data_IF_406638438137
#
_entry.id   IF_406638438137
#
_cell.length_a   1.000
_cell.length_b   1.000
_cell.length_c   1.000
_cell.angle_alpha   90.00
_cell.angle_beta   90.00
_cell.angle_gamma   90.00
#
_symmetry.space_group_name_H-M   'P 1'
#
loop_
_entity.id
_entity.type
_entity.pdbx_description
1 polymer ?
#
# COMPACT_ATOMS: atom_id res chain seq x y z
N UNK A 1 53.28 -1.86 -0.59
CA UNK A 1 53.27 -2.00 0.69
C UNK A 1 52.11 -2.77 1.25
N UNK A 2 52.26 -4.13 1.49
CA UNK A 2 51.15 -5.16 1.63
C UNK A 2 49.93 -6.13 0.66
N UNK A 3 50.27 -6.54 -0.29
CA UNK A 3 49.18 -7.04 -1.30
C UNK A 3 48.15 -8.36 -0.79
N UNK A 4 48.04 -9.05 -1.52
CA UNK A 4 47.08 -10.40 -1.33
C UNK A 4 45.39 -9.72 -1.35
N UNK A 5 44.61 -10.53 -2.29
CA UNK A 5 43.82 -11.77 -2.57
C UNK A 5 43.60 -11.88 -3.94
N UNK A 6 44.09 -12.91 -4.46
CA UNK A 6 44.14 -13.17 -5.70
C UNK A 6 42.82 -14.33 -5.78
N UNK A 7 42.56 -14.42 -7.05
CA UNK A 7 41.35 -15.60 -7.71
C UNK A 7 40.14 -16.31 -6.89
N UNK A 8 39.24 -15.68 -7.49
CA UNK A 8 37.85 -16.73 -7.69
C UNK A 8 37.53 -16.75 -8.73
N UNK A 9 37.67 -18.30 -9.14
CA UNK A 9 37.69 -18.89 -10.67
C UNK A 9 35.82 -18.87 -10.79
N UNK A 10 35.44 -19.04 -12.09
CA UNK A 10 34.20 -19.15 -12.71
C UNK A 10 33.15 -20.81 -12.46
N UNK A 11 31.97 -20.84 -12.51
CA UNK A 11 31.55 -21.99 -11.50
C UNK A 11 31.90 -23.25 -11.94
N UNK A 12 31.75 -23.75 -11.33
CA UNK A 12 32.16 -25.38 -11.20
C UNK A 12 30.49 -26.05 -10.86
N UNK A 13 29.52 -26.98 -12.19
CA UNK A 13 28.79 -27.07 -11.76
C UNK A 13 28.96 -28.91 -11.43
N UNK A 14 28.92 -29.15 -9.61
CA UNK A 14 28.24 -30.12 -9.42
C UNK A 14 27.93 -30.62 -7.48
N UNK A 15 26.82 -31.11 -7.76
CA UNK A 15 26.51 -31.53 -6.07
C UNK A 15 24.67 -31.52 -6.20
N UNK A 16 24.25 -31.22 -6.75
CA UNK A 16 22.48 -32.03 -7.13
C UNK A 16 22.25 -33.51 -6.51
N UNK A 17 23.07 -33.58 -5.68
CA UNK A 17 22.55 -35.10 -4.78
C UNK A 17 22.89 -35.11 -3.26
N UNK A 18 22.51 -34.24 -2.44
CA UNK A 18 22.52 -34.04 -0.57
C UNK A 18 20.96 -34.06 0.12
N UNK A 19 19.90 -34.02 -0.94
CA UNK A 19 18.69 -33.53 -0.07
C UNK A 19 17.79 -34.26 0.53
N UNK A 20 18.52 -35.69 0.39
CA UNK A 20 17.35 -36.90 0.67
C UNK A 20 17.73 -37.70 2.34
N UNK A 21 18.59 -36.94 2.79
CA UNK A 21 19.15 -37.63 4.45
C UNK A 21 18.51 -36.85 5.24
N UNK A 22 17.52 -36.05 5.27
CA UNK A 22 16.91 -35.27 6.42
C UNK A 22 15.89 -35.29 6.85
N UNK A 23 14.94 -36.58 6.37
CA UNK A 23 13.56 -36.88 6.74
C UNK A 23 13.66 -38.32 7.34
N UNK A 24 14.14 -38.74 8.27
CA UNK A 24 14.39 -40.40 9.25
C UNK A 24 14.20 -40.19 10.74
N UNK A 25 13.79 -38.87 11.11
CA UNK A 25 13.80 -39.18 12.59
C UNK A 25 12.77 -37.73 13.05
N UNK A 26 11.19 -38.61 13.22
CA UNK A 26 10.41 -38.29 14.49
C UNK A 26 8.92 -38.28 13.76
N UNK A 27 8.15 -39.62 14.34
CA UNK A 27 7.53 -39.51 15.45
C UNK A 27 7.20 -41.08 15.12
N UNK A 28 7.68 -42.34 16.14
CA UNK A 28 7.36 -43.36 16.91
C UNK A 28 6.00 -42.85 17.57
N UNK A 29 4.50 -42.78 16.68
CA UNK A 29 3.22 -42.96 17.66
C UNK A 29 3.07 -44.30 17.50
N UNK A 30 3.36 -44.73 18.42
CA UNK A 30 3.08 -46.44 19.20
C UNK A 30 2.03 -46.25 20.35
N UNK A 31 0.83 -45.92 19.88
CA UNK A 31 -0.21 -46.74 20.84
C UNK A 31 -1.66 -46.97 20.47
N UNK A 32 -2.18 -47.95 19.65
CA UNK A 32 -3.49 -48.24 19.60
C UNK A 32 -4.38 -48.37 21.32
N UNK A 33 -4.96 -47.48 21.30
CA UNK A 33 -5.74 -47.38 22.26
C UNK A 33 -7.35 -47.08 21.24
N UNK A 34 -7.60 -48.35 20.95
CA UNK A 34 -9.41 -48.68 20.53
C UNK A 34 -10.17 -47.65 21.01
N UNK A 35 -11.05 -46.94 20.97
CA UNK A 35 -12.59 -46.92 21.43
C UNK A 35 -13.19 -45.77 20.37
N UNK A 36 -14.21 -46.16 19.21
CA UNK A 36 -15.14 -45.70 18.80
C UNK A 36 -15.71 -44.34 18.95
N UNK A 37 -14.92 -43.17 18.41
CA UNK A 37 -16.17 -42.38 17.62
C UNK A 37 -15.65 -42.00 16.30
N UNK A 38 -16.60 -42.60 15.28
CA UNK A 38 -15.49 -42.45 13.65
C UNK A 38 -16.42 -40.99 13.39
N UNK A 39 -15.82 -40.16 13.25
CA UNK A 39 -16.02 -38.24 13.30
C UNK A 39 -15.98 -38.75 11.44
N UNK A 40 -16.82 -38.35 10.85
CA UNK A 40 -16.45 -37.82 9.32
C UNK A 40 -15.66 -36.99 8.91
N UNK A 41 -14.86 -36.64 8.01
CA UNK A 41 -13.75 -35.94 7.94
C UNK A 41 -14.19 -34.18 7.34
N UNK A 42 -14.79 -34.02 8.06
CA UNK A 42 -15.12 -32.78 7.34
C UNK A 42 -14.27 -31.31 7.62
N UNK A 43 -13.18 -31.63 7.89
CA UNK A 43 -11.73 -30.31 8.94
C UNK A 43 -11.31 -30.17 7.16
N UNK A 44 -11.51 -30.77 6.51
CA UNK A 44 -11.00 -30.07 5.17
C UNK A 44 -11.47 -28.65 4.37
N UNK A 45 -12.48 -28.76 4.39
CA UNK A 45 -13.22 -27.46 4.63
C UNK A 45 -13.50 -26.24 5.93
N UNK A 46 -12.87 -26.91 6.93
CA UNK A 46 -12.83 -25.81 8.26
C UNK A 46 -11.50 -24.99 8.03
N UNK A 47 -10.72 -25.17 7.34
CA UNK A 47 -9.04 -24.46 7.37
C UNK A 47 -9.13 -23.33 6.54
N UNK A 48 -9.79 -23.49 5.25
CA UNK A 48 -9.72 -22.16 4.97
C UNK A 48 -11.09 -21.35 4.92
N UNK A 49 -11.79 -21.77 6.04
CA UNK A 49 -12.79 -20.93 6.04
C UNK A 49 -12.41 -20.32 7.94
N UNK A 50 -11.12 -20.96 8.25
CA UNK A 50 -10.88 -20.05 9.53
C UNK A 50 -10.31 -18.59 8.91
N UNK A 51 -9.07 -19.09 8.18
CA UNK A 51 -8.03 -17.99 7.32
C UNK A 51 -9.09 -17.01 6.90
N UNK A 52 -10.23 -17.26 6.08
CA UNK A 52 -11.20 -16.03 5.40
C UNK A 52 -12.36 -15.33 6.75
N UNK A 53 -12.49 -15.64 7.58
CA UNK A 53 -12.80 -15.21 9.12
C UNK A 53 -12.09 -14.43 9.50
N UNK A 54 -10.63 -15.23 9.85
CA UNK A 54 -9.36 -13.53 10.26
C UNK A 54 -9.05 -12.91 9.12
N UNK A 55 -8.76 -12.72 7.92
CA UNK A 55 -8.77 -11.98 7.33
C UNK A 55 -9.93 -10.76 7.26
N UNK A 56 -11.18 -10.92 7.29
CA UNK A 56 -12.76 -10.41 7.71
C UNK A 56 -12.18 -9.77 8.82
N UNK A 57 -11.98 -10.54 9.96
CA UNK A 57 -12.10 -9.73 11.26
C UNK A 57 -11.08 -8.64 11.41
N UNK A 58 -9.79 -8.74 10.61
CA UNK A 58 -8.73 -7.80 10.18
C UNK A 58 -9.26 -7.00 9.35
N UNK A 59 -9.70 -7.11 8.45
CA UNK A 59 -9.72 -6.07 7.28
C UNK A 59 -11.23 -5.18 7.46
N UNK A 60 -12.32 -5.69 7.93
CA UNK A 60 -13.27 -4.96 7.88
C UNK A 60 -12.64 -4.09 9.20
N UNK A 61 -12.17 -3.92 10.21
CA UNK A 61 -11.90 -2.84 10.98
C UNK A 61 -10.90 -2.07 10.22
N UNK A 62 -10.04 -2.12 9.75
CA UNK A 62 -9.47 -1.33 8.84
C UNK A 62 -10.17 -0.48 7.73
N UNK A 63 -10.96 -1.03 7.19
CA UNK A 63 -11.73 -0.44 6.02
C UNK A 63 -12.99 0.23 6.94
N UNK A 64 -13.58 -0.28 8.28
CA UNK A 64 -14.48 0.55 8.80
C UNK A 64 -13.27 2.35 9.22
N UNK A 65 -12.31 1.87 10.31
CA UNK A 65 -11.18 3.20 10.85
C UNK A 65 -10.78 4.16 9.35
N UNK A 66 -10.81 3.36 8.61
CA UNK A 66 -9.86 4.67 6.97
C UNK A 66 -11.41 5.56 6.64
N UNK A 67 -12.63 4.57 6.40
CA UNK A 67 -13.73 5.34 6.54
C UNK A 67 -14.11 6.20 7.26
N UNK A 68 -14.73 5.84 8.60
CA UNK A 68 -14.85 6.67 9.71
C UNK A 68 -13.63 7.80 9.77
N UNK A 69 -12.45 7.70 9.71
CA UNK A 69 -11.60 8.79 9.80
C UNK A 69 -12.09 10.12 8.44
N UNK A 70 -12.28 9.84 7.29
CA UNK A 70 -12.46 10.14 6.45
C UNK A 70 -14.09 10.97 6.30
N UNK A 71 -15.03 9.88 7.29
CA UNK A 71 -16.17 10.87 7.81
C UNK A 71 -16.03 12.20 8.43
N UNK A 72 -14.85 12.01 9.44
CA UNK A 72 -14.28 13.62 10.09
C UNK A 72 -14.01 14.38 9.67
N UNK A 73 -12.83 14.18 7.89
CA UNK A 73 -12.60 15.16 7.62
C UNK A 73 -13.33 15.43 6.26
N UNK A 74 -14.28 15.10 5.51
CA UNK A 74 -14.93 14.53 4.27
C UNK A 74 -16.57 15.67 4.76
N UNK A 75 -16.29 16.96 4.99
CA UNK A 75 -17.46 17.89 4.61
C UNK A 75 -17.50 17.40 3.19
N UNK A 76 -18.45 16.81 2.88
CA UNK A 76 -18.86 16.42 1.53
C UNK A 76 -18.45 17.79 0.72
N UNK A 77 -17.38 17.73 -0.67
CA UNK A 77 -17.37 18.87 -1.16
C UNK A 77 -18.47 19.11 -2.31
N UNK A 78 -19.34 20.37 -1.92
CA UNK A 78 -20.21 20.67 -2.64
C UNK A 78 -19.53 21.32 -4.02
N UNK A 79 -20.07 19.96 -5.21
CA UNK A 79 -18.93 19.87 -6.11
C UNK A 79 -18.53 21.16 -6.81
N UNK A 80 -19.72 22.36 -6.93
CA UNK A 80 -19.49 23.27 -7.51
C UNK A 80 -19.10 24.72 -6.15
N UNK A 81 -18.34 24.58 -5.35
CA UNK A 81 -17.93 25.58 -4.44
C UNK A 81 -17.17 26.70 -5.12
N UNK A 82 -16.51 26.42 -6.06
CA UNK A 82 -15.45 27.35 -7.05
C UNK A 82 -15.66 27.92 -8.50
N UNK A 83 -17.19 27.39 -9.03
CA UNK A 83 -17.96 27.98 -10.03
C UNK A 83 -17.04 27.47 -11.33
N UNK A 84 -17.19 27.94 -12.17
CA UNK A 84 -16.64 27.32 -13.84
C UNK A 84 -15.60 28.38 -14.08
N UNK A 85 -15.36 29.60 -14.19
CA UNK A 85 -14.79 30.66 -14.31
C UNK A 85 -14.02 30.80 -13.16
N UNK A 86 -12.36 31.60 -13.78
CA UNK A 86 -11.47 32.06 -12.75
C UNK A 86 -12.50 33.26 -12.10
N UNK A 87 -12.74 33.87 -12.95
CA UNK A 87 -13.29 35.41 -11.53
C UNK A 87 -14.11 34.94 -11.06
N UNK A 88 -15.37 33.94 -11.37
CA UNK A 88 -16.17 33.40 -9.87
C UNK A 88 -15.34 32.46 -8.78
N UNK A 89 -14.28 31.56 -9.20
CA UNK A 89 -13.56 30.96 -8.15
C UNK A 89 -12.67 32.17 -7.42
N UNK A 90 -11.90 33.05 -7.99
CA UNK A 90 -11.85 34.27 -7.10
C UNK A 90 -12.54 34.92 -6.27
N UNK A 91 -13.65 35.17 -7.05
CA UNK A 91 -14.69 35.86 -6.12
C UNK A 91 -15.50 34.91 -4.47
N UNK A 92 -15.38 33.94 -5.46
CA UNK A 92 -15.80 32.91 -4.18
C UNK A 92 -14.88 32.49 -3.39
N UNK A 93 -13.23 33.26 -3.38
CA UNK A 93 -12.46 32.68 -2.04
C UNK A 93 -12.09 31.53 -2.56
N UNK A 94 -11.65 30.52 -3.57
CA UNK A 94 -10.99 29.31 -3.83
C UNK A 94 -9.31 30.18 -4.71
N UNK A 95 -8.87 29.33 -4.12
CA UNK A 95 -7.32 29.10 -4.92
C UNK A 95 -7.07 28.40 -5.80
N UNK A 96 -6.64 28.85 -6.56
CA UNK A 96 -5.82 28.04 -7.66
C UNK A 96 -4.77 26.92 -7.27
N UNK A 97 -4.62 25.48 -7.55
CA UNK A 97 -3.63 24.73 -7.30
C UNK A 97 -2.94 24.47 -8.71
N UNK A 98 -1.94 24.47 -8.70
CA UNK A 98 -0.58 24.21 -10.20
C UNK A 98 -0.88 23.25 -10.13
N UNK A 99 -0.28 22.67 -9.38
CA UNK A 99 -0.31 21.32 -9.36
C UNK A 99 -1.62 20.19 -10.00
N UNK A 100 -2.71 20.30 -9.68
CA UNK A 100 -3.88 19.93 -10.16
C UNK A 100 -5.09 21.18 -11.22
N UNK A 101 -4.46 21.95 -11.54
CA UNK A 101 -4.65 22.73 -12.39
C UNK A 101 -6.06 23.28 -11.99
N UNK A 102 -6.61 23.44 -10.95
CA UNK A 102 -7.76 23.24 -10.82
C UNK A 102 -7.78 24.38 -9.75
N UNK A 103 -8.93 25.00 -9.78
CA UNK A 103 -9.45 25.85 -8.18
C UNK A 103 -10.08 24.99 -7.20
N UNK A 104 -9.69 25.34 -5.62
CA UNK A 104 -9.91 24.71 -4.63
C UNK A 104 -10.34 25.60 -3.40
N UNK A 105 -11.32 25.01 -3.13
CA UNK A 105 -11.69 25.96 -1.13
C UNK A 105 -10.50 25.77 -1.10
N UNK A 106 -10.67 26.87 -0.56
CA UNK A 106 -9.47 27.10 0.21
C UNK A 106 -8.53 26.18 1.51
N UNK A 107 -9.69 25.74 2.37
CA UNK A 107 -9.40 24.30 3.18
C UNK A 107 -8.84 23.24 2.55
N UNK A 108 -9.21 22.97 1.17
CA UNK A 108 -9.06 21.84 0.25
C UNK A 108 -7.11 22.20 0.11
N UNK A 109 -6.52 23.72 0.09
CA UNK A 109 -5.19 23.82 -0.81
C UNK A 109 -4.09 23.09 0.67
N UNK A 110 -3.83 22.36 -0.48
CA UNK A 110 -2.33 21.65 -0.01
C UNK A 110 -1.49 22.87 0.10
N UNK A 111 -1.17 24.12 0.57
CA UNK A 111 -0.07 25.12 0.58
C UNK A 111 1.24 23.99 0.74
N UNK A 112 1.61 23.40 1.57
CA UNK A 112 3.09 22.70 1.89
C UNK A 112 3.60 21.98 0.59
N UNK A 113 2.82 20.84 -0.28
CA UNK A 113 3.01 20.17 -1.25
C UNK A 113 3.18 21.43 -2.83
N UNK A 114 2.34 22.50 -2.88
CA UNK A 114 2.49 23.04 -3.31
C UNK A 114 3.34 24.06 -3.62
N UNK A 115 3.76 24.68 -2.23
CA UNK A 115 5.19 25.39 -1.60
C UNK A 115 6.72 24.72 -2.51
N UNK A 116 6.33 23.41 -2.34
CA UNK A 116 7.63 22.24 -2.56
C UNK A 116 7.49 22.60 -4.29
N UNK A 117 6.46 21.69 -4.47
CA UNK A 117 6.51 21.71 -6.13
C UNK A 117 7.10 23.13 -7.03
N UNK A 118 6.72 24.00 -6.20
CA UNK A 118 6.87 25.42 -7.07
C UNK A 118 8.48 25.90 -6.51
N UNK A 119 8.91 25.38 -5.56
CA UNK A 119 10.33 25.00 -4.67
C UNK A 119 11.28 24.76 -6.31
N UNK A 120 10.58 23.40 -6.44
CA UNK A 120 11.05 22.44 -7.51
C UNK A 120 11.41 23.13 -8.53
N UNK A 121 10.07 23.29 -9.38
CA UNK A 121 10.20 24.07 -10.54
C UNK A 121 11.56 25.05 -10.84
N UNK A 122 11.18 26.21 -9.88
CA UNK A 122 12.66 27.05 -9.93
C UNK A 122 13.54 26.94 -9.68
N UNK A 123 13.85 25.96 -9.11
CA UNK A 123 14.87 25.03 -9.10
C UNK A 123 15.64 24.54 -10.05
N UNK A 124 15.11 24.32 -10.84
CA UNK A 124 14.90 23.09 -11.87
C UNK A 124 14.93 23.96 -13.37
N UNK A 125 14.57 25.27 -13.47
CA UNK A 125 14.19 26.42 -14.64
C UNK A 125 13.14 25.55 -15.19
N UNK A 126 12.36 24.79 -14.64
CA UNK A 126 10.90 24.40 -15.62
C UNK A 126 10.14 25.38 -15.47
N UNK A 127 9.77 25.90 -17.14
CA UNK A 127 8.68 26.82 -16.99
C UNK A 127 7.66 26.61 -17.23
N UNK A 128 6.58 26.42 -15.95
CA UNK A 128 4.90 26.33 -16.06
C UNK A 128 4.29 27.74 -17.15
N UNK A 129 4.03 27.40 -18.19
CA UNK A 129 2.85 28.07 -19.02
C UNK A 129 1.64 28.24 -18.70
N UNK A 130 1.15 28.75 -17.62
CA UNK A 130 0.36 29.36 -17.10
C UNK A 130 -1.03 30.26 -17.90
N UNK A 131 -1.30 29.77 -19.35
CA UNK A 131 -1.42 30.80 -20.11
C UNK A 131 -3.21 31.26 -20.11
N UNK A 132 -4.19 30.81 -18.71
CA UNK A 132 -5.52 30.78 -19.06
C UNK A 132 -5.92 31.68 -17.65
N UNK A 133 -5.30 31.87 -17.15
CA UNK A 133 -5.81 31.97 -15.55
C UNK A 133 -5.36 33.75 -15.05
N UNK A 134 -5.54 34.59 -16.41
CA UNK A 134 -5.32 36.16 -15.72
C UNK A 134 -7.39 36.25 -16.64
#
# INVERSE_FOLDING_TARGET
MIPWISHIPLPNQSTLCEEEKFKDYSDVDSEDTKSLIHHPTQSRFLRPAIIILYIIVIIVPVIYFTVAQQKNVASHPKYDQCGTTAAEARDRGCVFETTGFTWLPKECHDRVTEEEFISYIIANDLNLSMSGLL
#
